data_IF_043916782065
#
_entry.id   IF_043916782065
#
_cell.length_a   1.000
_cell.length_b   1.000
_cell.length_c   1.000
_cell.angle_alpha   90.00
_cell.angle_beta   90.00
_cell.angle_gamma   90.00
#
_symmetry.space_group_name_H-M   'P 1'
#
loop_
_entity.id
_entity.type
_entity.pdbx_description
1 polymer ?
#
# COMPACT_ATOMS: atom_id res chain seq x y z
N UNK A 1 -16.59 -4.47 -2.77
CA UNK A 1 -15.61 -5.28 -3.58
C UNK A 1 -14.51 -4.23 -2.95
N UNK A 2 -13.26 -4.97 -3.00
CA UNK A 2 -12.06 -4.25 -2.75
C UNK A 2 -11.59 -3.47 -4.36
N UNK A 3 -11.43 -2.39 -3.93
CA UNK A 3 -11.17 -1.47 -4.89
C UNK A 3 -10.06 -0.38 -4.50
N UNK A 4 -8.98 0.06 -5.60
CA UNK A 4 -8.39 1.17 -4.89
C UNK A 4 -8.72 2.57 -4.71
N UNK A 5 -9.96 2.63 -4.90
CA UNK A 5 -10.59 3.84 -4.56
C UNK A 5 -10.70 3.88 -2.61
N UNK A 6 -11.31 2.27 -2.56
CA UNK A 6 -11.75 2.04 -1.20
C UNK A 6 -10.33 1.86 -0.58
N UNK A 7 -9.43 1.20 -0.71
CA UNK A 7 -7.82 1.03 -0.54
C UNK A 7 -7.51 2.24 0.36
N UNK A 8 -7.56 3.57 -0.66
CA UNK A 8 -7.16 4.88 -0.16
C UNK A 8 -8.13 5.77 0.85
N UNK A 9 -9.42 5.37 1.00
CA UNK A 9 -9.76 5.74 1.74
C UNK A 9 -10.08 5.14 3.49
N UNK A 10 -9.39 3.49 3.25
CA UNK A 10 -9.09 2.86 4.30
C UNK A 10 -7.55 3.97 5.32
N UNK A 11 -6.91 4.28 4.06
CA UNK A 11 -5.44 4.70 4.48
C UNK A 11 -5.54 6.04 4.92
N UNK A 12 -6.86 7.17 4.14
CA UNK A 12 -6.82 7.92 4.94
C UNK A 12 -7.37 8.33 5.96
N UNK A 13 -8.52 7.04 6.27
CA UNK A 13 -9.39 6.49 7.65
C UNK A 13 -8.35 6.69 9.38
N UNK A 14 -7.23 5.32 8.66
CA UNK A 14 -5.95 5.21 9.25
C UNK A 14 -5.21 6.18 9.56
N UNK A 15 -4.93 7.35 8.87
CA UNK A 15 -4.29 8.28 9.04
C UNK A 15 -4.87 9.50 10.33
N UNK A 16 -5.86 9.39 9.84
CA UNK A 16 -7.00 10.24 10.75
C UNK A 16 -7.05 9.77 12.44
N UNK A 17 -6.87 8.24 12.61
CA UNK A 17 -6.96 7.86 13.67
C UNK A 17 -5.33 8.09 14.06
N UNK A 18 -4.39 8.31 13.54
CA UNK A 18 -3.01 8.77 13.96
C UNK A 18 -2.19 7.50 13.87
N UNK A 19 -2.59 6.21 12.85
CA UNK A 19 -2.14 5.15 12.27
C UNK A 19 -1.18 5.27 11.45
N UNK A 20 0.03 5.31 11.71
CA UNK A 20 1.22 5.22 10.35
C UNK A 20 0.53 3.95 9.01
N UNK A 21 0.64 3.72 8.10
CA UNK A 21 0.11 2.83 7.10
C UNK A 21 1.85 3.02 5.67
N UNK A 22 1.77 1.93 5.37
CA UNK A 22 3.20 1.56 4.29
C UNK A 22 2.52 1.43 3.05
N UNK A 23 1.74 2.62 2.67
CA UNK A 23 1.39 2.21 1.17
C UNK A 23 1.49 3.12 0.13
N UNK A 24 1.05 3.40 -1.32
CA UNK A 24 1.14 3.60 -2.62
C UNK A 24 0.20 4.72 -2.05
N UNK A 25 0.50 6.56 -2.79
CA UNK A 25 1.71 6.06 -3.82
C UNK A 25 2.89 6.20 -2.83
N UNK A 26 3.33 6.85 -2.16
CA UNK A 26 4.71 7.21 -1.55
C UNK A 26 6.00 5.61 -1.15
N UNK A 27 5.59 4.95 -1.06
CA UNK A 27 6.08 3.53 -1.52
C UNK A 27 6.45 2.91 -2.09
N UNK A 28 5.81 3.17 -2.57
CA UNK A 28 6.00 1.89 -4.16
C UNK A 28 7.06 2.49 -5.42
N UNK A 29 7.43 3.65 -5.35
CA UNK A 29 8.67 4.27 -6.03
C UNK A 29 10.32 3.62 -5.51
N UNK A 30 9.93 2.79 -4.04
CA UNK A 30 11.11 2.34 -3.03
C UNK A 30 10.70 0.63 -3.17
N UNK A 31 9.89 0.37 -3.01
CA UNK A 31 8.91 -0.98 -2.30
C UNK A 31 8.37 -2.33 -3.89
N UNK A 32 8.61 -1.09 -5.12
CA UNK A 32 7.84 -1.87 -5.82
C UNK A 32 9.07 -1.87 -7.61
N UNK A 33 9.02 -3.01 -7.94
CA UNK A 33 9.80 -3.15 -9.21
C UNK A 33 9.55 -2.46 -10.27
N UNK A 34 8.20 -2.44 -10.59
CA UNK A 34 7.67 -1.95 -11.65
C UNK A 34 7.89 -0.14 -11.50
N UNK A 35 8.36 0.44 -10.87
CA UNK A 35 9.08 1.54 -10.59
C UNK A 35 10.83 2.39 -10.23
N UNK A 36 11.34 1.03 -10.55
CA UNK A 36 12.48 0.72 -10.77
C UNK A 36 13.58 1.43 -11.73
N UNK A 37 13.42 2.13 -12.49
CA UNK A 37 14.08 2.79 -13.60
C UNK A 37 15.41 2.76 -13.60
N UNK A 38 15.79 3.00 -12.49
CA UNK A 38 17.30 3.44 -12.21
C UNK A 38 18.15 1.69 -12.34
N UNK A 39 16.96 1.20 -12.20
CA UNK A 39 17.94 -0.28 -12.05
C UNK A 39 18.31 -0.80 -13.58
N UNK A 40 19.01 -0.20 -14.34
CA UNK A 40 19.06 -0.54 -16.19
C UNK A 40 18.89 -2.25 -16.35
N UNK A 41 19.95 -3.11 -15.65
CA UNK A 41 19.58 -4.33 -15.91
C UNK A 41 17.91 -5.20 -15.82
N UNK A 42 17.24 -4.82 -15.10
CA UNK A 42 16.09 -4.93 -14.85
C UNK A 42 15.15 -4.11 -16.00
N UNK A 43 15.41 -3.28 -16.22
CA UNK A 43 14.64 -2.12 -17.19
C UNK A 43 14.74 -2.85 -18.69
N UNK A 44 15.96 -3.38 -19.21
CA UNK A 44 16.44 -4.13 -20.38
C UNK A 44 15.75 -5.94 -20.43
N UNK A 45 15.75 -6.48 -19.29
CA UNK A 45 15.22 -7.56 -19.24
C UNK A 45 13.79 -7.54 -19.66
N UNK A 46 13.20 -6.47 -18.50
CA UNK A 46 11.54 -6.45 -19.04
C UNK A 46 11.30 -5.78 -20.17
N UNK A 47 11.86 -5.59 -21.73
CA UNK A 47 11.25 -4.85 -22.60
C UNK A 47 11.58 -3.43 -22.09
N UNK A 48 11.92 -2.56 -21.48
CA UNK A 48 12.58 -1.12 -21.27
C UNK A 48 11.14 -0.21 -20.88
N UNK A 49 9.99 -1.12 -20.62
CA UNK A 49 8.86 -0.73 -19.64
C UNK A 49 8.22 -1.57 -18.32
N UNK A 50 9.22 -1.03 -17.42
CA UNK A 50 8.87 -1.52 -16.02
C UNK A 50 7.32 -1.92 -15.47
N UNK A 51 6.77 -0.81 -15.80
CA UNK A 51 5.36 -0.30 -15.44
C UNK A 51 4.40 -0.67 -16.00
N UNK A 52 4.74 -1.91 -16.92
CA UNK A 52 3.75 -2.67 -17.39
C UNK A 52 4.51 -4.09 -17.64
N UNK A 53 5.37 -4.41 -16.67
CA UNK A 53 5.94 -6.27 -16.59
C UNK A 53 5.75 -6.30 -15.47
N UNK A 54 4.51 -6.03 -14.32
CA UNK A 54 4.24 -6.45 -13.24
C UNK A 54 2.35 -6.49 -12.84
N UNK A 55 1.87 -6.52 -14.04
CA UNK A 55 0.20 -5.98 -14.10
C UNK A 55 -0.41 -7.05 -12.90
N UNK A 56 -0.43 -8.19 -12.98
CA UNK A 56 -1.03 -8.97 -11.97
C UNK A 56 -0.35 -8.40 -10.21
N UNK A 57 0.84 -7.68 -9.82
CA UNK A 57 1.31 -8.08 -8.49
C UNK A 57 0.38 -6.02 -8.56
N UNK A 58 0.91 -5.56 -9.19
CA UNK A 58 0.44 -3.74 -9.25
C UNK A 58 -0.98 -4.18 -8.93
N UNK A 59 -1.41 -4.56 -9.76
CA UNK A 59 -3.25 -4.89 -9.26
C UNK A 59 -3.84 -5.34 -7.64
N UNK A 60 -3.14 -6.26 -7.51
CA UNK A 60 -2.97 -6.65 -6.16
C UNK A 60 -2.67 -5.35 -5.12
N UNK A 61 -1.80 -4.76 -5.28
CA UNK A 61 -0.98 -3.89 -4.36
C UNK A 61 -1.85 -2.20 -4.63
N UNK A 62 -2.35 -2.04 -5.51
CA UNK A 62 -3.27 -0.85 -5.53
C UNK A 62 -4.96 -0.83 -4.94
N UNK A 63 -4.72 -2.28 -4.56
CA UNK A 63 -6.03 -2.68 -3.48
C UNK A 63 -5.44 -3.02 -2.02
N UNK A 64 -4.42 -2.77 -1.99
CA UNK A 64 -3.99 -3.01 -0.82
C UNK A 64 -3.53 -1.96 0.34
N UNK A 65 -3.60 -2.18 1.43
CA UNK A 65 -2.78 -1.33 2.71
C UNK A 65 -2.24 -2.17 3.68
N UNK A 66 -1.03 -1.62 3.80
CA UNK A 66 0.16 -2.36 4.88
C UNK A 66 -0.06 -1.62 6.04
N UNK A 67 -0.57 -2.54 7.09
CA UNK A 67 -0.53 -1.85 8.78
C UNK A 67 1.31 -2.23 9.40
N UNK A 68 1.83 -1.68 10.16
CA UNK A 68 2.80 -1.91 10.71
C UNK A 68 2.25 -2.74 11.87
N UNK A 69 2.62 -3.81 12.21
CA UNK A 69 2.32 -4.55 13.80
C UNK A 69 4.28 -4.47 13.87
N UNK A 70 3.98 -4.07 15.35
CA UNK A 70 5.61 -3.92 15.85
C UNK A 70 5.40 -4.75 17.52
N UNK A 71 6.31 -4.88 18.03
CA UNK A 71 5.95 -5.81 19.25
C UNK A 71 5.72 -5.33 20.26
N UNK A 72 5.98 -3.81 20.84
CA UNK A 72 5.11 -3.29 22.05
C UNK A 72 4.75 -2.05 20.85
N UNK A 73 3.14 -2.50 20.54
CA UNK A 73 2.48 -1.88 20.01
C UNK A 73 1.80 -1.42 21.83
N UNK A 74 1.41 -0.26 21.05
CA UNK A 74 0.18 0.58 22.31
C UNK A 74 -1.17 -0.30 21.87
N UNK A 75 -1.69 -0.47 23.34
CA UNK A 75 -2.71 -1.41 23.31
C UNK A 75 -4.25 -1.07 22.61
N UNK A 76 -3.90 0.28 22.44
CA UNK A 76 -5.33 1.34 21.42
C UNK A 76 -5.21 0.80 20.24
N UNK A 77 -4.19 0.43 19.77
CA UNK A 77 -3.86 0.33 18.07
C UNK A 77 -5.31 -0.93 17.72
N UNK A 78 -5.51 -1.85 17.86
CA UNK A 78 -6.63 -2.45 17.82
C UNK A 78 -7.79 -2.08 17.30
N UNK A 79 -8.42 -0.67 18.81
CA UNK A 79 -9.80 -0.59 18.71
C UNK A 79 -9.35 0.52 17.45
N UNK A 80 -8.09 1.68 17.43
CA UNK A 80 -8.44 2.69 16.40
C UNK A 80 -8.15 1.95 14.90
N UNK A 81 -7.18 0.91 14.65
CA UNK A 81 -7.82 0.24 13.84
C UNK A 81 -9.41 -0.41 13.43
N UNK A 82 -9.61 -0.36 14.28
CA UNK A 82 -11.45 -0.80 14.12
C UNK A 82 -12.19 0.65 13.62
N UNK A 83 -11.51 1.65 14.57
CA UNK A 83 -12.77 2.83 14.25
C UNK A 83 -12.31 2.87 13.08
N UNK A 84 -11.14 3.08 12.29
CA UNK A 84 -10.86 3.75 11.52
C UNK A 84 -11.56 2.88 9.85
N UNK A 85 -11.24 1.49 10.42
CA UNK A 85 -12.15 0.94 9.43
C UNK A 85 -13.24 0.38 8.96
N UNK A 86 -14.14 1.09 10.13
CA UNK A 86 -15.27 0.45 10.23
C UNK A 86 -16.00 1.66 9.60
N UNK A 87 -15.31 3.38 9.58
CA UNK A 87 -15.73 3.97 8.69
C UNK A 87 -15.88 4.38 7.13
N UNK A 88 -15.25 3.36 6.71
CA UNK A 88 -15.01 3.01 5.27
C UNK A 88 -15.80 2.11 4.75
N UNK A 89 -15.61 0.57 5.55
CA UNK A 89 -15.94 -0.88 5.41
C UNK A 89 -17.48 -0.68 5.52
N UNK A 90 -18.10 -0.56 6.55
CA UNK A 90 -19.24 -0.49 7.23
C UNK A 90 -20.60 -0.15 6.00
#
# INVERSE_FOLDING_TARGET
MADKATARKCRDSLLTEGLSTKILPEAVTWHFAGTWTHMSELVARHGGDLAKAFGPSRSRLERAVSLPVVVKMDETVPARLHTALSKVLS
#
